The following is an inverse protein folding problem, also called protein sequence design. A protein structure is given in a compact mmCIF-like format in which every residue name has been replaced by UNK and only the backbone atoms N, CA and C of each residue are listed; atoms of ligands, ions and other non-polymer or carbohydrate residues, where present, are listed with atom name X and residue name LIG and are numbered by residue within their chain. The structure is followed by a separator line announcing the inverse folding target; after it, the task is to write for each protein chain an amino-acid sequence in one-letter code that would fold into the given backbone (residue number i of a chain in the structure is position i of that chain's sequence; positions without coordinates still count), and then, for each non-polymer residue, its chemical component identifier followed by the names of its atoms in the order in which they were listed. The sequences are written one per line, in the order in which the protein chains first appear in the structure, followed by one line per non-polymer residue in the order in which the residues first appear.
data_IF_592637272224
#
_entry.id   IF_592637272224
#
_cell.length_a   1.000
_cell.length_b   1.000
_cell.length_c   1.000
_cell.angle_alpha   90.00
_cell.angle_beta   90.00
_cell.angle_gamma   90.00
#
_symmetry.space_group_name_H-M   'P 1'
#
loop_
_entity.id
_entity.type
_entity.pdbx_description
1 polymer ?
#
# COMPACT_ATOMS: atom_id res chain seq x y z
N UNK A 1 3.54 17.35 21.07
CA UNK A 1 4.89 16.89 20.14
C UNK A 1 4.21 15.84 19.67
N UNK A 2 4.42 15.25 18.38
CA UNK A 2 4.64 14.26 17.78
C UNK A 2 5.79 13.19 18.65
N UNK A 3 5.50 11.82 18.45
CA UNK A 3 6.86 11.16 18.95
C UNK A 3 7.18 10.32 17.81
N UNK A 4 8.33 9.86 18.06
CA UNK A 4 8.73 8.41 16.97
C UNK A 4 7.85 7.30 17.15
N UNK A 5 7.62 7.03 17.95
CA UNK A 5 6.42 5.58 18.46
C UNK A 5 5.41 6.38 17.62
N UNK A 6 5.10 7.04 17.74
CA UNK A 6 3.63 7.71 16.95
C UNK A 6 3.59 7.95 15.61
N UNK A 7 4.62 8.01 14.95
CA UNK A 7 5.35 7.74 13.72
C UNK A 7 5.42 6.44 12.78
N UNK A 8 5.87 5.87 13.62
CA UNK A 8 5.76 4.05 13.44
C UNK A 8 4.65 3.23 13.17
N UNK A 9 3.62 4.08 13.84
CA UNK A 9 2.06 3.50 13.49
C UNK A 9 1.46 3.85 12.16
N UNK A 10 2.27 4.63 11.57
CA UNK A 10 1.65 5.12 9.89
C UNK A 10 2.97 5.74 9.30
N UNK A 11 3.70 4.51 8.55
CA UNK A 11 4.52 4.44 7.95
C UNK A 11 4.41 4.86 6.21
N UNK A 12 4.99 5.50 5.94
CA UNK A 12 5.05 5.89 4.40
C UNK A 12 4.75 4.59 3.34
N UNK A 13 4.16 4.65 2.23
CA UNK A 13 4.10 3.88 1.60
C UNK A 13 4.01 4.53 0.00
N UNK A 14 5.65 4.11 -0.54
CA UNK A 14 5.79 4.35 -2.09
C UNK A 14 5.68 3.68 -3.23
N UNK A 15 5.59 3.87 -4.50
CA UNK A 15 5.24 3.06 -5.53
C UNK A 15 6.47 3.74 -6.83
N UNK A 16 7.16 2.83 -6.79
CA UNK A 16 8.48 3.29 -7.54
C UNK A 16 8.58 1.97 -8.44
N UNK A 17 8.51 2.48 -10.11
CA UNK A 17 8.81 1.44 -10.97
C UNK A 17 8.15 0.24 -10.77
N UNK A 18 6.77 -0.16 -10.34
CA UNK A 18 5.89 -0.97 -9.94
C UNK A 18 6.04 -1.97 -8.40
N UNK A 19 7.00 -0.98 -8.03
CA UNK A 19 7.70 -1.52 -6.92
C UNK A 19 7.08 -0.70 -5.71
N UNK A 20 6.02 -1.48 -4.80
CA UNK A 20 5.42 -1.28 -3.40
C UNK A 20 6.22 -1.51 -1.95
N UNK A 21 6.70 -0.35 -1.69
CA UNK A 21 7.78 -0.27 -0.59
C UNK A 21 6.67 0.60 0.96
N UNK A 22 6.97 -0.25 1.99
CA UNK A 22 6.92 0.75 3.27
C UNK A 22 8.17 1.05 3.81
N UNK A 23 7.95 2.39 3.78
CA UNK A 23 9.31 3.44 4.35
C UNK A 23 8.91 3.53 5.94
N UNK A 24 9.59 3.22 6.82
CA UNK A 24 9.94 3.68 8.22
C UNK A 24 10.68 4.61 8.82
N UNK A 25 9.78 5.61 9.61
CA UNK A 25 10.51 6.93 10.16
C UNK A 25 11.88 6.00 11.25
N UNK A 26 12.94 6.57 10.57
CA UNK A 26 14.26 6.06 11.75
C UNK A 26 14.23 7.35 12.38
N UNK A 27 14.40 8.44 12.36
CA UNK A 27 14.56 9.54 12.82
C UNK A 27 13.62 11.22 13.05
N UNK A 28 13.22 11.48 13.84
CA UNK A 28 12.89 12.60 14.10
C UNK A 28 13.84 14.16 14.07
N UNK A 29 13.86 14.85 13.57
CA UNK A 29 14.66 16.10 14.08
C UNK A 29 14.33 17.25 14.50
N UNK A 30 15.22 18.05 15.14
CA UNK A 30 14.44 19.16 15.89
C UNK A 30 13.93 20.38 14.91
N UNK A 31 13.88 20.10 14.12
CA UNK A 31 13.53 21.27 12.69
C UNK A 31 12.05 20.23 12.70
N UNK A 32 11.74 19.49 12.68
CA UNK A 32 10.49 19.06 12.89
C UNK A 32 10.64 17.53 11.53
N UNK A 33 11.69 17.76 10.21
CA UNK A 33 12.09 16.81 9.54
C UNK A 33 12.60 15.60 9.88
N UNK A 34 12.24 14.46 9.41
CA UNK A 34 12.59 13.06 9.36
C UNK A 34 13.36 12.55 8.38
N UNK A 35 13.92 11.16 8.91
CA UNK A 35 14.92 10.60 8.42
C UNK A 35 14.07 9.22 8.33
N UNK A 36 14.30 8.72 6.90
CA UNK A 36 14.05 7.22 6.43
C UNK A 36 14.95 5.90 6.57
N UNK A 37 14.67 4.83 6.67
CA UNK A 37 15.23 3.46 6.42
C UNK A 37 16.01 3.51 4.81
N UNK A 38 15.02 4.56 4.19
CA UNK A 38 15.34 4.15 2.56
C UNK A 38 15.48 5.31 1.94
N UNK A 39 16.77 5.82 0.71
CA UNK A 39 16.71 7.19 0.18
C UNK A 39 15.56 7.79 -0.49
N UNK A 40 15.36 8.58 -0.77
CA UNK A 40 14.34 9.29 -1.39
C UNK A 40 14.57 10.24 -2.41
N UNK A 41 13.85 10.22 -3.52
CA UNK A 41 14.16 11.51 -4.70
C UNK A 41 12.87 12.31 -4.76
N UNK A 42 13.26 13.46 -4.85
CA UNK A 42 12.22 14.09 -5.52
C UNK A 42 10.93 14.08 -6.19
N UNK A 43 10.41 14.10 -5.94
CA UNK A 43 9.17 13.47 -7.14
C UNK A 43 8.77 12.32 -6.60
N UNK A 44 9.04 12.16 -6.05
CA UNK A 44 8.40 10.20 -5.24
C UNK A 44 7.15 10.77 -4.98
N UNK A 45 6.06 9.68 -5.27
CA UNK A 45 4.60 10.41 -4.78
C UNK A 45 4.07 8.77 -3.21
N UNK A 46 4.09 9.37 -2.37
CA UNK A 46 3.60 8.60 -1.35
C UNK A 46 2.40 8.71 -0.67
N UNK A 47 2.30 7.88 0.37
CA UNK A 47 1.10 7.79 1.06
C UNK A 47 0.78 7.39 2.39
N UNK A 48 0.28 7.58 3.23
CA UNK A 48 0.39 7.06 4.49
C UNK A 48 -0.58 5.83 4.69
N UNK A 49 0.33 5.12 5.08
CA UNK A 49 0.25 3.42 5.44
C UNK A 49 -1.06 4.10 6.66
N UNK A 50 -1.81 2.64 7.18
CA UNK A 50 -2.39 2.46 8.21
C UNK A 50 -2.79 1.52 8.74
N UNK A 51 -2.90 0.30 9.98
CA UNK A 51 -3.47 -0.97 9.67
C UNK A 51 -4.71 -0.89 10.29
N UNK A 52 -5.63 -1.49 9.45
CA UNK A 52 -6.86 -1.56 9.79
C UNK A 52 -6.76 -3.14 10.45
N UNK A 53 -6.96 -3.35 11.60
CA UNK A 53 -7.04 -5.38 12.04
C UNK A 53 -7.95 -5.99 11.62
N UNK A 54 -9.29 -5.37 11.27
CA UNK A 54 -10.25 -6.60 10.42
C UNK A 54 -10.45 -6.32 9.64
N UNK A 55 -10.05 -5.37 8.19
CA UNK A 55 -9.35 -5.62 6.76
C UNK A 55 -8.39 -6.79 6.66
N UNK A 56 -7.41 -6.57 7.23
CA UNK A 56 -6.26 -7.33 7.51
C UNK A 56 -6.53 -8.72 7.83
N UNK A 57 -7.61 -8.96 8.62
CA UNK A 57 -7.98 -10.26 9.47
C UNK A 57 -8.70 -10.60 8.08
N UNK A 58 -9.31 -9.74 7.92
CA UNK A 58 -10.55 -10.22 6.30
C UNK A 58 -9.53 -10.78 5.19
N UNK A 59 -8.81 -9.88 4.90
CA UNK A 59 -7.95 -10.60 3.72
C UNK A 59 -7.18 -12.22 3.97
N UNK A 60 -6.58 -12.07 5.51
CA UNK A 60 -5.89 -13.51 5.67
C UNK A 60 -7.23 -14.48 5.79
N UNK A 61 -8.60 -14.27 5.82
CA UNK A 61 -9.54 -15.36 5.74
C UNK A 61 -9.41 -15.91 4.64
N UNK A 62 -9.83 -14.59 3.61
CA UNK A 62 -9.58 -14.91 2.18
C UNK A 62 -9.01 -15.90 1.71
N UNK A 63 -7.61 -15.71 2.05
CA UNK A 63 -6.05 -16.15 2.02
C UNK A 63 -6.38 -17.80 2.29
N UNK A 64 -6.89 -17.87 3.30
CA UNK A 64 -7.22 -19.30 3.77
C UNK A 64 -8.21 -20.06 3.43
N UNK A 65 -9.30 -19.40 2.68
CA UNK A 65 -10.01 -20.13 2.47
C UNK A 65 -9.32 -20.71 0.85
N UNK A 66 -8.75 -20.21 -0.13
CA UNK A 66 -8.23 -20.22 -1.15
C UNK A 66 -7.19 -21.44 -0.77
N UNK A 67 -6.17 -20.97 0.66
CA UNK A 67 -5.54 -22.13 1.31
C UNK A 67 -6.30 -23.82 1.20
N UNK A 68 -7.14 -23.30 1.50
CA UNK A 68 -8.12 -24.74 1.82
C UNK A 68 -8.38 -25.71 0.81
N UNK A 69 -8.47 -25.22 -0.58
CA UNK A 69 -8.44 -25.90 -1.54
C UNK A 69 -7.79 -26.67 -2.04
N UNK A 70 -6.57 -26.18 -1.49
CA UNK A 70 -5.25 -26.79 -1.53
C UNK A 70 -5.08 -28.19 -0.86
N UNK A 71 -5.95 -28.25 -0.01
CA UNK A 71 -6.38 -29.42 1.13
C UNK A 71 -4.80 -29.63 2.22
N UNK A 72 -4.60 -28.53 2.33
CA UNK A 72 -3.14 -28.74 3.44
C UNK A 72 -3.10 -29.90 4.62
N UNK A 73 -2.38 -30.62 5.03
CA UNK A 73 -2.62 -31.64 6.06
C UNK A 73 -1.63 -31.00 7.30
N UNK A 74 -0.68 -29.69 7.02
CA UNK A 74 0.33 -29.02 7.81
C UNK A 74 0.28 -27.34 7.42
N UNK A 75 0.12 -26.70 8.31
CA UNK A 75 1.10 -25.18 7.99
C UNK A 75 1.51 -24.57 8.68
N UNK A 76 2.63 -23.95 8.70
CA UNK A 76 4.01 -23.48 9.52
C UNK A 76 4.10 -22.19 9.12
N UNK A 77 3.39 -21.14 9.90
CA UNK A 77 3.54 -20.02 9.76
C UNK A 77 4.40 -19.33 10.80
N UNK A 78 5.23 -18.13 9.75
CA UNK A 78 6.27 -17.36 9.89
C UNK A 78 5.77 -16.02 10.15
N UNK A 79 5.44 -15.02 10.82
CA UNK A 79 4.97 -13.39 11.23
C UNK A 79 6.01 -12.64 11.34
N UNK A 80 5.98 -11.54 10.81
CA UNK A 80 6.34 -10.75 11.47
C UNK A 80 5.67 -9.96 13.21
N UNK A 81 6.49 -10.01 14.06
CA UNK A 81 6.38 -9.72 15.37
C UNK A 81 5.32 -8.12 15.07
N UNK A 82 5.70 -7.44 14.75
CA UNK A 82 5.07 -6.18 14.57
C UNK A 82 3.31 -6.23 13.95
N UNK A 83 3.46 -7.48 13.53
CA UNK A 83 1.43 -7.53 13.29
C UNK A 83 1.04 -7.41 14.87
N UNK A 84 1.97 -8.17 15.97
CA UNK A 84 0.97 -7.95 17.24
C UNK A 84 0.83 -6.87 17.83
N UNK A 85 1.34 -6.05 17.17
CA UNK A 85 0.73 -4.62 17.60
C UNK A 85 -0.47 -3.94 17.14
N UNK A 86 -1.31 -5.07 16.27
CA UNK A 86 -3.03 -4.43 15.34
C UNK A 86 -3.61 -5.46 15.72
N UNK A 87 -3.03 -6.69 15.73
CA UNK A 87 -3.71 -7.87 15.53
C UNK A 87 -3.65 -8.88 17.08
N UNK A 88 -4.91 -9.46 17.72
CA UNK A 88 -4.43 -10.08 17.95
C UNK A 88 -3.74 -11.62 17.89
N UNK A 89 -3.14 -12.41 18.24
CA UNK A 89 -2.09 -13.25 17.77
C UNK A 89 -3.33 -14.44 17.55
N UNK A 90 -3.91 -14.45 18.51
CA UNK A 90 -5.03 -15.82 18.26
C UNK A 90 -5.96 -15.60 17.01
N UNK A 91 -6.21 -14.44 16.79
CA UNK A 91 -7.26 -14.18 15.47
C UNK A 91 -6.79 -14.40 14.14
N UNK A 92 -5.80 -14.37 14.10
CA UNK A 92 -4.56 -14.37 12.81
C UNK A 92 -4.40 -15.74 12.73
N UNK A 93 -4.33 -16.47 13.66
CA UNK A 93 -3.54 -18.13 13.50
C UNK A 93 -4.72 -18.80 13.71
N UNK A 94 -6.17 -18.70 14.50
CA UNK A 94 -6.62 -19.50 14.24
C UNK A 94 -7.93 -19.79 12.92
N UNK A 95 -7.76 -18.85 12.04
CA UNK A 95 -7.96 -19.53 10.37
C UNK A 95 -7.20 -20.55 10.03
N UNK A 96 -6.61 -20.22 10.19
CA UNK A 96 -5.16 -21.55 9.96
C UNK A 96 -5.67 -23.02 10.50
N UNK A 97 -5.95 -22.99 11.77
CA UNK A 97 -6.26 -23.57 12.75
C UNK A 97 -7.41 -24.73 12.62
N UNK A 98 -8.20 -23.84 11.83
CA UNK A 98 -9.69 -24.06 11.49
C UNK A 98 -9.65 -25.38 10.06
N UNK A 99 -8.23 -25.30 9.86
CA UNK A 99 -8.21 -25.85 7.84
C UNK A 99 -7.29 -27.02 8.40
N UNK A 100 -5.90 -26.81 9.05
CA UNK A 100 -4.78 -27.65 9.21
C UNK A 100 -4.77 -28.01 10.42
N UNK A 101 -3.53 -28.55 10.90
CA UNK A 101 -2.59 -28.55 11.87
C UNK A 101 -1.61 -27.46 11.89
N UNK A 102 -1.56 -26.82 12.65
CA UNK A 102 -1.04 -25.46 12.25
C UNK A 102 0.40 -25.12 13.36
N UNK A 103 1.73 -24.93 13.37
CA UNK A 103 2.46 -24.52 13.94
C UNK A 103 3.28 -23.43 13.38
N UNK A 104 4.57 -22.93 13.99
CA UNK A 104 4.81 -21.58 13.64
C UNK A 104 5.81 -20.81 15.03
N UNK A 105 6.07 -19.89 14.37
CA UNK A 105 6.75 -18.24 15.41
C UNK A 105 6.45 -16.87 14.51
N UNK A 106 6.75 -16.09 16.22
CA UNK A 106 6.80 -14.41 15.44
C UNK A 106 8.58 -14.48 15.68
N UNK A 107 8.47 -13.52 14.37
CA UNK A 107 9.52 -12.94 13.66
C UNK A 107 10.13 -11.89 13.59
N UNK A 108 11.31 -11.33 13.61
CA UNK A 108 11.98 -10.13 13.57
C UNK A 108 11.74 -9.39 12.01
N UNK A 109 10.43 -10.06 11.52
CA UNK A 109 10.26 -9.35 9.87
C UNK A 109 11.20 -10.47 9.08
N UNK A 110 11.09 -10.24 7.20
CA UNK A 110 11.47 -11.26 6.48
C UNK A 110 12.39 -10.65 5.93
N UNK A 111 13.52 -11.54 5.49
CA UNK A 111 14.36 -10.80 4.29
C UNK A 111 13.51 -11.53 2.66
N UNK A 112 13.23 -10.51 1.91
CA UNK A 112 12.54 -10.82 0.33
C UNK A 112 14.07 -10.07 -0.64
N UNK A 113 14.30 -11.03 -1.51
CA UNK A 113 14.79 -9.91 -2.79
C UNK A 113 15.45 -10.99 -3.94
N UNK A 114 16.37 -10.61 -4.78
CA UNK A 114 17.12 -11.16 -5.56
C UNK A 114 18.71 -10.85 -5.06
N UNK A 115 19.26 -12.07 -5.41
CA UNK A 115 20.94 -11.54 -5.01
C UNK A 115 21.83 -10.00 -5.28
N UNK A 116 22.22 -9.59 -4.40
CA UNK A 116 22.55 -8.27 -4.28
C UNK A 116 21.42 -7.20 -3.80
N UNK A 117 20.29 -7.12 -3.79
CA UNK A 117 18.60 -6.45 -3.49
C UNK A 117 18.12 -6.98 -2.21
N UNK A 118 18.63 -7.00 -0.87
CA UNK A 118 17.74 -7.68 -0.10
C UNK A 118 16.84 -6.62 0.44
N UNK A 119 15.59 -7.19 0.62
CA UNK A 119 14.39 -6.13 1.25
C UNK A 119 13.84 -6.60 2.69
N UNK A 120 13.51 -5.76 3.11
CA UNK A 120 12.99 -6.49 4.32
C UNK A 120 11.59 -5.91 4.12
N UNK A 121 10.72 -6.94 4.63
CA UNK A 121 9.24 -7.27 4.27
C UNK A 121 8.42 -6.93 5.91
N UNK A 122 8.23 -5.75 5.74
CA UNK A 122 7.47 -5.32 7.42
C UNK A 122 6.74 -5.89 7.43
N UNK A 123 5.61 -6.32 8.57
CA UNK A 123 4.28 -6.88 8.71
C UNK A 123 3.62 -7.86 7.69
N UNK A 124 4.91 -8.38 7.35
CA UNK A 124 4.68 -9.66 6.01
C UNK A 124 4.42 -10.72 7.01
N UNK A 125 3.27 -11.78 6.57
CA UNK A 125 2.62 -12.94 6.77
C UNK A 125 3.18 -14.02 5.86
N UNK A 126 3.86 -14.97 6.70
CA UNK A 126 4.43 -15.81 5.41
C UNK A 126 4.08 -17.24 6.00
N UNK A 127 4.04 -18.21 5.03
CA UNK A 127 3.54 -19.63 5.64
C UNK A 127 4.14 -20.72 4.72
N UNK A 128 4.11 -21.76 4.95
CA UNK A 128 4.63 -23.08 4.22
C UNK A 128 3.26 -23.90 4.86
N UNK A 129 2.82 -24.39 3.15
CA UNK A 129 1.25 -24.97 3.74
C UNK A 129 1.95 -26.74 2.74
N UNK A 130 1.74 -27.88 3.62
CA UNK A 130 2.68 -28.93 2.61
C UNK A 130 1.14 -29.91 3.07
N UNK A 131 1.15 -30.83 2.00
CA UNK A 131 0.49 -32.42 1.87
C UNK A 131 1.85 -33.50 1.39
N UNK A 132 1.35 -34.40 1.97
CA UNK A 132 1.84 -35.68 1.43
C UNK A 132 0.75 -36.99 1.13
N UNK A 133 -0.35 -36.73 1.84
CA UNK A 133 -1.26 -37.40 1.41
C UNK A 133 -2.11 -36.93 0.42
N UNK A 134 -3.44 -38.34 -0.25
CA UNK A 134 -4.36 -38.07 -1.15
C UNK A 134 -5.23 -37.23 -0.56
N UNK A 135 -5.70 -36.39 -2.15
CA UNK A 135 -6.75 -35.92 -1.95
C UNK A 135 -7.90 -36.53 -1.55
N UNK A 136 -8.75 -35.83 -0.71
CA UNK A 136 -9.92 -35.71 0.00
C UNK A 136 -11.00 -34.97 -0.12
N UNK A 137 -12.17 -35.92 0.15
CA UNK A 137 -13.19 -35.36 -0.43
C UNK A 137 -14.10 -34.45 0.12
N UNK A 138 -13.50 -34.12 1.06
CA UNK A 138 -14.46 -33.02 2.27
C UNK A 138 -13.24 -32.16 2.68
N UNK A 139 -13.65 -31.25 2.37
CA UNK A 139 -12.48 -29.75 2.59
C UNK A 139 -12.65 -29.54 4.08
N UNK A 140 -11.67 -29.00 4.95
CA UNK A 140 -12.02 -28.27 5.73
C UNK A 140 -12.64 -26.73 5.82
N UNK A 141 -12.93 -26.18 6.20
CA UNK A 141 -13.10 -24.57 5.61
C UNK A 141 -13.33 -23.68 7.11
N UNK A 142 -12.41 -22.74 7.01
CA UNK A 142 -12.34 -21.68 8.13
C UNK A 142 -13.83 -21.45 8.53
N UNK A 143 -14.11 -21.21 10.26
CA UNK A 143 -15.59 -21.21 10.39
C UNK A 143 -15.90 -19.47 10.11
N UNK A 144 -16.64 -19.13 9.73
CA UNK A 144 -17.90 -17.85 9.22
C UNK A 144 -17.77 -17.33 10.70
N UNK A 145 -16.82 -16.36 11.38
CA UNK A 145 -16.88 -15.37 12.04
C UNK A 145 -17.78 -14.09 11.80
N UNK A 146 -18.93 -14.22 12.60
CA UNK A 146 -19.79 -12.61 12.18
C UNK A 146 -18.60 -11.89 12.70
N UNK A 147 -17.91 -10.64 11.48
CA UNK A 147 -16.73 -9.73 11.89
C UNK A 147 -17.58 -8.97 12.35
N UNK A 148 -16.76 -8.68 13.79
CA UNK A 148 -16.54 -7.64 15.07
C UNK A 148 -17.21 -6.45 13.95
N UNK A 149 -17.91 -5.17 14.21
CA UNK A 149 -18.04 -4.32 13.75
C UNK A 149 -17.08 -3.35 13.62
N UNK A 150 -16.54 -2.96 12.11
CA UNK A 150 -16.09 -2.16 11.68
C UNK A 150 -16.13 -0.88 12.78
N UNK A 151 -15.19 -0.56 13.47
CA UNK A 151 -15.05 0.27 14.32
C UNK A 151 -15.37 1.69 13.58
N UNK A 152 -16.50 2.11 14.16
CA UNK A 152 -17.28 3.65 13.25
C UNK A 152 -16.57 4.54 13.09
N UNK A 153 -14.87 4.56 13.98
CA UNK A 153 -13.76 5.37 13.94
C UNK A 153 -13.21 4.97 12.57
N UNK A 154 -13.08 3.52 11.83
CA UNK A 154 -12.63 3.28 11.17
C UNK A 154 -12.88 3.65 9.66
N UNK A 155 -14.13 3.78 9.65
CA UNK A 155 -15.70 3.63 8.82
C UNK A 155 -15.00 5.11 8.40
N UNK A 156 -15.15 6.24 9.67
CA UNK A 156 -14.68 7.44 9.17
C UNK A 156 -13.29 7.76 8.48
N UNK A 157 -12.66 6.87 9.15
CA UNK A 157 -11.13 7.26 9.14
C UNK A 157 -10.67 6.95 6.86
N UNK A 158 -11.61 5.96 6.36
CA UNK A 158 -12.04 5.50 5.54
C UNK A 158 -12.30 6.05 4.30
N UNK A 159 -13.62 6.74 4.94
CA UNK A 159 -14.10 7.38 4.01
C UNK A 159 -13.82 9.07 3.85
N UNK A 160 -12.94 9.35 4.86
CA UNK A 160 -12.45 10.77 4.63
C UNK A 160 -11.17 10.84 3.80
N UNK A 161 -10.63 9.84 4.21
CA UNK A 161 -9.36 9.24 3.06
C UNK A 161 -9.69 9.05 1.79
N UNK A 162 -11.14 8.76 1.41
CA UNK A 162 -11.73 8.53 -0.11
C UNK A 162 -12.34 9.75 -0.57
N UNK A 163 -12.54 10.84 0.21
CA UNK A 163 -12.98 12.03 -0.10
C UNK A 163 -11.43 13.23 -0.64
N UNK A 164 -10.37 12.67 0.58
CA UNK A 164 -9.27 13.25 0.20
C UNK A 164 -8.37 13.09 -1.24
N UNK A 165 -8.75 11.50 -2.13
CA UNK A 165 -8.45 11.14 -2.73
C UNK A 165 -9.19 11.52 -3.67
N UNK A 166 -10.34 11.70 -3.71
CA UNK A 166 -11.23 12.04 -4.72
C UNK A 166 -11.10 13.58 -5.18
N UNK A 167 -11.43 14.44 -3.80
CA UNK A 167 -10.76 16.08 -4.36
C UNK A 167 -9.45 16.34 -4.92
N UNK A 168 -8.48 15.70 -4.33
CA UNK A 168 -6.89 15.30 -5.07
C UNK A 168 -7.34 14.98 -6.22
N UNK A 169 -8.00 14.40 -6.64
CA UNK A 169 -8.22 13.81 -8.17
C UNK A 169 -9.10 14.72 -8.74
N UNK A 170 -9.95 15.34 -8.52
CA UNK A 170 -10.79 16.51 -9.09
C UNK A 170 -9.87 18.09 -8.79
N UNK A 171 -9.29 18.36 -8.13
CA UNK A 171 -7.86 19.49 -8.34
C UNK A 171 -7.25 19.01 -9.38
N UNK A 172 -6.51 17.97 -9.58
CA UNK A 172 -5.54 17.50 -10.35
C UNK A 172 -5.62 18.02 -11.78
N UNK A 173 -7.27 17.27 -11.98
CA UNK A 173 -8.13 17.80 -13.20
C UNK A 173 -8.46 18.89 -13.22
N UNK A 174 -8.63 20.09 -12.27
CA UNK A 174 -8.85 21.62 -12.74
C UNK A 174 -7.88 22.22 -12.88
N UNK A 175 -6.94 21.87 -12.10
CA UNK A 175 -5.28 22.44 -12.64
C UNK A 175 -4.88 22.61 -14.04
N UNK A 176 -4.84 20.84 -14.45
CA UNK A 176 -4.54 20.58 -15.59
C UNK A 176 -5.49 21.11 -16.96
N UNK A 177 -6.66 21.19 -16.66
CA UNK A 177 -7.72 21.76 -17.30
C UNK A 177 -7.70 23.72 -17.44
N UNK A 178 -7.63 24.05 -16.24
CA UNK A 178 -6.71 25.88 -16.21
C UNK A 178 -5.63 26.03 -16.82
N UNK A 179 -4.74 25.61 -16.88
CA UNK A 179 -3.50 25.05 -17.73
C UNK A 179 -3.50 25.17 -19.21
N UNK A 180 -4.32 24.41 -19.34
CA UNK A 180 -4.68 23.95 -20.87
C UNK A 180 -5.59 25.27 -21.49
N UNK A 181 -6.31 25.96 -21.07
CA UNK A 181 -6.92 26.95 -21.45
C UNK A 181 -6.23 28.24 -21.23
N UNK A 182 -5.24 28.27 -20.00
CA UNK A 182 -4.41 29.15 -20.39
C UNK A 182 -3.50 29.07 -21.32
N UNK A 183 -2.63 28.16 -21.83
CA UNK A 183 -1.76 27.43 -22.85
C UNK A 183 -2.49 27.96 -23.68
N UNK A 184 -3.48 28.34 -24.20
CA UNK A 184 -4.50 27.88 -25.16
C UNK A 184 -4.81 29.23 -25.71
N UNK A 185 -4.94 30.16 -24.61
CA UNK A 185 -5.13 31.79 -24.49
C UNK A 185 -4.04 32.36 -24.61
N UNK A 186 -2.54 31.69 -24.44
CA UNK A 186 -1.46 32.16 -24.41
C UNK A 186 -1.19 32.30 -26.15
N UNK A 187 -1.01 31.22 -26.46
CA UNK A 187 -0.70 30.85 -28.04
C UNK A 187 -1.72 31.14 -28.82
N UNK A 188 -3.15 31.72 -28.66
CA UNK A 188 -3.90 32.00 -29.99
C UNK A 188 -4.14 33.93 -29.72
N UNK A 189 -4.25 34.27 -30.65
CA UNK A 189 -4.95 35.92 -31.09
C UNK A 189 -6.42 35.74 -30.43
N UNK A 190 -6.95 37.20 -29.80
CA UNK A 190 -8.07 36.71 -29.32
C UNK A 190 -9.13 37.58 -30.10
N UNK A 191 -8.85 37.97 -30.99
CA UNK A 191 -9.42 38.30 -32.05
C UNK A 191 -9.82 37.42 -33.35
N UNK A 192 -9.16 36.77 -34.00
CA UNK A 192 -8.89 35.91 -34.98
C UNK A 192 -9.26 34.51 -34.57
N UNK A 193 -8.63 33.76 -33.63
CA UNK A 193 -8.61 32.56 -33.05
C UNK A 193 -7.46 31.72 -33.54
N UNK A 194 -6.40 32.19 -34.08
CA UNK A 194 -5.10 32.17 -35.20
C UNK A 194 -3.72 32.13 -34.02
N UNK A 195 -2.91 30.98 -33.99
CA UNK A 195 -1.76 31.55 -33.06
C UNK A 195 -1.23 32.90 -33.77
N UNK A 196 -0.99 33.26 -32.17
CA UNK A 196 -0.12 34.40 -32.21
C UNK A 196 1.03 34.60 -32.79
N UNK A 197 1.72 35.78 -32.50
CA UNK A 197 3.19 35.88 -32.74
C UNK A 197 4.00 35.07 -31.89
N UNK A 198 3.92 34.80 -30.65
CA UNK A 198 5.19 34.19 -30.46
C UNK A 198 5.24 32.66 -30.69
N UNK A 199 4.04 32.20 -30.73
CA UNK A 199 3.71 30.86 -31.38
C UNK A 199 4.05 30.30 -32.18
N UNK A 200 3.99 31.36 -33.38
CA UNK A 200 4.13 31.33 -34.90
C UNK A 200 5.99 31.56 -34.63
N UNK A 201 6.68 32.34 -34.31
CA UNK A 201 7.90 32.37 -33.70
C UNK A 201 9.14 31.31 -33.32
N UNK A 202 8.13 30.81 -32.20
CA UNK A 202 8.83 29.25 -32.11
C UNK A 202 8.97 28.14 -32.75
N UNK A 203 7.40 28.40 -33.64
CA UNK A 203 7.47 26.92 -34.53
C UNK A 203 8.92 27.41 -36.01
N UNK A 204 8.30 28.58 -36.54
CA UNK A 204 9.47 29.17 -37.13
C UNK A 204 10.98 28.60 -36.52
N UNK A 205 11.11 29.06 -35.86
CA UNK A 205 12.82 28.56 -35.21
C UNK A 205 12.83 26.89 -35.01
N UNK A 206 11.75 26.09 -34.92
CA UNK A 206 12.13 24.63 -35.01
C UNK A 206 11.94 24.36 -36.72
N UNK A 207 12.14 25.23 -37.37
CA UNK A 207 12.27 24.84 -38.59
C UNK A 207 13.52 24.96 -39.25
N UNK A 208 14.22 26.40 -38.82
CA UNK A 208 15.36 26.85 -39.33
C UNK A 208 16.60 25.81 -38.58
N UNK A 209 16.36 24.42 -37.93
CA UNK A 209 17.21 23.52 -37.40
C UNK A 209 16.92 21.93 -37.91
N UNK A 210 16.25 21.92 -39.28
CA UNK A 210 16.31 21.02 -40.08
C UNK A 210 17.21 21.87 -41.30
#
# INVERSE_FOLDING_TARGET
DVTINQLLSFPLYRETLGRKEVCTVTELHADGSMSFDRPWCLGDEVQFCYNHPSLTLEQVRHGVVELAMHQPEVVMIYNCASRLDFIDSSDEVQAFMDIAATFGSYCMGEIHGDIGQPEILHHSLTYLAMREGDEVQSLNLPKPQVSASISPLFSLIRNAIGDLNHMNAHMGYQLDRQTRKLQESYRRDSRTGLQNRVALQERLSHIDCD
#
